data_IF_621552925915
#
_entry.id   IF_621552925915
#
_cell.length_a   1.000
_cell.length_b   1.000
_cell.length_c   1.000
_cell.angle_alpha   90.00
_cell.angle_beta   90.00
_cell.angle_gamma   90.00
#
_symmetry.space_group_name_H-M   'P 1'
#
loop_
_entity.id
_entity.type
_entity.pdbx_description
1 polymer ?
#
# COMPACT_ATOMS: atom_id res chain seq x y z
N UNK A 1 -2.95 19.47 5.89
CA UNK A 1 -3.82 19.88 6.83
C UNK A 1 -3.25 20.76 8.01
N UNK A 2 -3.76 22.08 8.14
CA UNK A 2 -2.48 23.01 9.04
C UNK A 2 -3.95 23.18 10.12
N UNK A 3 -3.69 23.81 11.58
CA UNK A 3 -4.17 24.37 12.50
C UNK A 3 -3.04 25.65 12.48
N UNK A 4 -3.81 26.87 12.64
CA UNK A 4 -3.05 27.76 13.22
C UNK A 4 -3.43 28.56 14.59
N UNK A 5 -2.67 28.62 14.77
CA UNK A 5 -2.66 29.39 16.29
C UNK A 5 -1.66 30.64 16.87
N UNK A 6 -2.57 31.31 17.22
CA UNK A 6 -1.79 33.26 16.81
C UNK A 6 -2.21 34.01 17.98
N UNK A 7 -1.95 35.15 18.08
CA UNK A 7 -2.80 35.86 18.75
C UNK A 7 -3.29 37.51 18.37
N UNK A 8 -3.37 37.20 16.94
CA UNK A 8 -3.98 38.13 15.88
C UNK A 8 -4.83 37.72 14.88
N UNK A 9 -5.65 38.83 14.69
CA UNK A 9 -6.84 37.87 14.40
C UNK A 9 -7.11 38.20 12.51
N UNK A 10 -5.98 39.19 12.47
CA UNK A 10 -6.25 40.15 10.85
C UNK A 10 -5.61 39.06 9.82
N UNK A 11 -5.34 37.85 10.06
CA UNK A 11 -4.91 36.66 9.00
C UNK A 11 -5.72 35.79 9.22
N UNK A 12 -6.75 35.47 9.81
CA UNK A 12 -8.03 34.00 9.97
C UNK A 12 -8.48 34.06 8.49
N UNK A 13 -8.98 34.89 7.77
CA UNK A 13 -9.36 34.86 6.27
C UNK A 13 -8.41 34.37 5.53
N UNK A 14 -7.33 34.59 5.69
CA UNK A 14 -6.05 33.98 4.52
C UNK A 14 -6.00 32.57 4.77
N UNK A 15 -6.04 32.17 6.50
CA UNK A 15 -5.62 30.71 7.00
C UNK A 15 -6.60 29.82 6.16
N UNK A 16 -7.97 30.31 5.66
CA UNK A 16 -8.89 29.62 5.15
C UNK A 16 -8.03 29.25 3.98
N UNK A 17 -7.68 30.33 3.11
CA UNK A 17 -7.37 30.10 1.40
C UNK A 17 -6.75 29.11 1.89
N UNK A 18 -5.69 28.84 3.08
CA UNK A 18 -4.55 27.43 2.56
C UNK A 18 -5.33 26.15 3.25
N UNK A 19 -6.48 25.74 2.87
CA UNK A 19 -7.02 24.69 3.34
C UNK A 19 -6.90 24.08 5.09
N UNK A 20 -6.51 25.01 5.70
CA UNK A 20 -6.47 24.89 7.04
C UNK A 20 -8.03 24.67 7.74
N UNK A 21 -7.65 23.54 8.97
CA UNK A 21 -8.71 22.58 9.38
C UNK A 21 -9.53 23.72 10.55
N UNK A 22 -8.66 25.04 11.42
CA UNK A 22 -9.20 25.68 12.03
C UNK A 22 -7.80 26.81 12.47
N UNK A 23 -8.18 28.20 12.84
CA UNK A 23 -7.62 28.78 13.70
C UNK A 23 -7.98 29.63 14.75
N UNK A 24 -7.41 29.28 16.06
CA UNK A 24 -7.40 29.47 17.66
C UNK A 24 -6.57 30.70 17.53
N UNK A 25 -7.25 31.81 17.96
CA UNK A 25 -6.77 32.86 18.79
C UNK A 25 -6.46 32.82 20.25
N UNK A 26 -5.74 32.86 20.71
CA UNK A 26 -4.68 33.27 21.50
C UNK A 26 -5.35 34.57 22.86
N UNK A 27 -5.87 34.67 23.75
CA UNK A 27 -5.91 33.24 24.88
C UNK A 27 -6.74 32.85 24.27
N UNK A 28 -6.80 31.30 23.92
CA UNK A 28 -8.09 30.18 23.36
C UNK A 28 -8.65 29.51 25.36
N UNK A 29 -9.34 29.05 25.15
CA UNK A 29 -9.51 28.27 26.54
C UNK A 29 -9.70 26.63 25.86
N UNK A 30 -9.91 25.70 26.87
CA UNK A 30 -9.99 24.35 26.77
C UNK A 30 -11.18 24.26 26.07
N UNK A 31 -12.03 24.86 25.88
CA UNK A 31 -13.32 23.99 24.95
C UNK A 31 -12.63 24.57 23.51
N UNK A 32 -12.22 25.48 23.16
CA UNK A 32 -12.42 25.62 21.82
C UNK A 32 -10.94 24.75 21.35
N UNK A 33 -9.27 24.45 21.97
CA UNK A 33 -8.40 23.86 21.51
C UNK A 33 -9.57 22.26 21.47
N UNK A 34 -10.15 22.05 22.45
CA UNK A 34 -11.14 20.66 22.42
C UNK A 34 -11.89 20.26 20.88
N UNK A 35 -12.58 21.18 20.50
CA UNK A 35 -13.33 21.53 19.46
C UNK A 35 -12.41 21.24 17.90
N UNK A 36 -11.41 22.11 18.19
CA UNK A 36 -10.15 22.23 17.30
C UNK A 36 -9.46 20.88 17.07
N UNK A 37 -9.58 19.61 17.73
CA UNK A 37 -8.72 18.81 18.07
C UNK A 37 -9.91 18.01 17.13
N UNK A 38 -10.97 17.82 17.79
CA UNK A 38 -12.27 17.10 17.50
C UNK A 38 -12.79 17.63 16.11
N UNK A 39 -12.19 18.55 15.64
CA UNK A 39 -12.15 18.82 13.89
C UNK A 39 -11.42 18.09 12.92
N UNK A 40 -10.30 18.22 13.57
CA UNK A 40 -8.86 17.52 12.94
C UNK A 40 -8.69 15.78 13.26
N UNK A 41 -9.44 15.73 14.46
CA UNK A 41 -9.67 13.89 14.11
C UNK A 41 -10.87 13.10 13.73
N UNK A 42 -11.69 14.38 13.03
CA UNK A 42 -12.93 13.60 11.95
C UNK A 42 -12.79 13.67 10.81
N UNK A 43 -12.19 15.12 10.37
CA UNK A 43 -11.54 14.60 8.94
C UNK A 43 -10.17 13.83 8.60
N UNK A 44 -9.34 13.13 9.59
CA UNK A 44 -8.42 12.64 10.05
C UNK A 44 -9.02 11.21 9.70
N UNK A 45 -10.55 10.83 10.34
CA UNK A 45 -10.94 9.75 10.42
C UNK A 45 -11.98 9.53 9.04
N UNK A 46 -12.33 10.77 8.32
CA UNK A 46 -13.00 10.65 7.39
C UNK A 46 -12.30 10.37 5.53
N UNK A 47 -10.91 10.93 5.90
CA UNK A 47 -10.10 10.83 4.33
C UNK A 47 -9.48 9.60 4.64
N UNK A 48 -8.97 8.81 5.95
CA UNK A 48 -9.18 7.18 6.22
C UNK A 48 -9.74 6.22 5.98
N UNK A 49 -11.41 6.40 6.30
CA UNK A 49 -12.63 6.15 5.83
C UNK A 49 -12.70 6.40 4.29
N UNK A 50 -12.58 7.07 3.41
CA UNK A 50 -12.56 7.04 2.38
C UNK A 50 -11.40 6.83 1.69
N UNK A 51 -10.42 6.51 2.32
CA UNK A 51 -9.25 5.94 1.54
C UNK A 51 -9.54 4.42 1.17
N UNK A 52 -10.22 4.08 2.58
CA UNK A 52 -10.66 2.38 2.49
C UNK A 52 -11.55 2.55 2.15
N UNK A 53 -12.61 2.97 1.88
CA UNK A 53 -14.03 2.69 1.09
C UNK A 53 -13.62 2.72 -0.78
N UNK A 54 -12.50 3.72 -1.02
CA UNK A 54 -12.26 3.28 -2.22
C UNK A 54 -10.79 2.16 -2.82
N UNK A 55 -10.03 1.76 -1.32
CA UNK A 55 -9.15 0.84 -1.63
C UNK A 55 -10.03 -0.69 -1.23
N UNK A 56 -11.43 -0.57 -0.31
CA UNK A 56 -12.22 -1.78 -0.75
C UNK A 56 -12.92 -1.51 -2.34
N UNK A 57 -13.37 -0.50 -2.55
CA UNK A 57 -13.82 -0.80 -4.38
C UNK A 57 -12.77 -1.05 -5.34
N UNK A 58 -11.67 -0.94 -4.80
CA UNK A 58 -10.65 -1.22 -5.88
C UNK A 58 -10.45 -2.70 -5.37
N UNK A 59 -9.88 -3.39 -4.67
CA UNK A 59 -9.82 -4.70 -4.32
C UNK A 59 -11.15 -5.35 -4.58
N UNK A 60 -12.23 -5.10 -4.60
CA UNK A 60 -13.78 -5.58 -5.56
C UNK A 60 -13.47 -5.49 -6.86
N UNK A 61 -12.68 -4.94 -7.36
CA UNK A 61 -12.60 -4.49 -9.18
C UNK A 61 -11.06 -5.09 -9.20
N UNK A 62 -10.56 -6.44 -8.74
CA UNK A 62 -9.00 -6.81 -9.62
C UNK A 62 -8.63 -6.65 -10.90
N UNK A 63 -8.06 -5.77 -11.18
CA UNK A 63 -7.18 -5.76 -12.33
C UNK A 63 -6.47 -6.73 -13.31
N UNK A 64 -6.59 -6.82 -14.47
CA UNK A 64 -5.85 -8.24 -15.20
C UNK A 64 -4.76 -7.65 -15.83
N UNK A 65 -4.45 -6.02 -15.89
CA UNK A 65 -3.43 -5.87 -16.29
C UNK A 65 -2.74 -4.37 -15.44
N UNK A 66 -1.69 -4.01 -14.90
CA UNK A 66 -0.92 -3.26 -14.32
C UNK A 66 -0.27 -2.52 -15.50
N UNK A 67 -0.88 -0.93 -14.73
CA UNK A 67 -0.39 0.26 -15.70
C UNK A 67 1.32 0.61 -15.19
N UNK A 68 2.25 0.53 -16.08
CA UNK A 68 3.42 0.98 -15.42
C UNK A 68 3.89 2.35 -16.22
N UNK A 69 4.37 3.03 -15.52
CA UNK A 69 5.13 4.28 -16.11
C UNK A 69 6.28 3.60 -16.14
N UNK A 70 6.84 3.75 -17.35
CA UNK A 70 8.47 3.57 -17.87
C UNK A 70 9.14 5.03 -19.08
N UNK A 71 10.01 6.16 -18.08
CA UNK A 71 9.82 6.95 -19.18
C UNK A 71 8.93 7.83 -19.26
N UNK A 72 8.73 8.49 -20.91
CA UNK A 72 7.70 9.05 -20.75
C UNK A 72 5.83 7.94 -21.48
N UNK A 73 6.34 6.83 -21.22
CA UNK A 73 5.02 5.85 -21.78
C UNK A 73 4.71 5.43 -20.88
N UNK A 74 3.50 4.85 -20.89
CA UNK A 74 2.60 3.91 -19.74
C UNK A 74 2.54 2.26 -20.82
N UNK A 75 3.55 1.69 -19.93
CA UNK A 75 2.64 0.11 -20.52
C UNK A 75 2.05 -0.75 -19.32
N UNK A 76 1.44 -1.03 -20.17
CA UNK A 76 0.43 -2.43 -20.15
C UNK A 76 1.00 -3.33 -19.49
N UNK A 77 0.89 -4.17 -18.48
CA UNK A 77 1.43 -5.38 -17.76
C UNK A 77 0.11 -6.00 -17.58
N UNK A 78 0.30 -7.63 -17.75
CA UNK A 78 -0.58 -8.67 -17.76
C UNK A 78 -0.42 -9.27 -16.14
N UNK A 79 -1.38 -9.50 -15.91
CA UNK A 79 -0.88 -9.92 -14.27
C UNK A 79 -0.50 -10.75 -14.22
N UNK A 80 -0.66 -11.85 -15.05
CA UNK A 80 -0.61 -13.55 -15.23
C UNK A 80 1.03 -13.56 -15.58
N UNK A 81 1.69 -12.02 -15.79
CA UNK A 81 3.27 -12.36 -16.87
C UNK A 81 3.78 -11.67 -15.32
N UNK A 82 3.56 -10.90 -14.28
CA UNK A 82 3.98 -11.32 -13.15
C UNK A 82 4.52 -11.86 -12.27
N UNK A 83 5.95 -12.72 -11.90
CA UNK A 83 6.18 -13.28 -10.95
C UNK A 83 6.17 -13.29 -9.63
N UNK A 84 6.59 -12.00 -9.19
CA UNK A 84 6.41 -11.21 -7.94
C UNK A 84 6.81 -9.91 -7.58
N UNK A 85 6.80 -9.48 -6.65
CA UNK A 85 6.42 -8.05 -5.85
C UNK A 85 7.55 -7.84 -4.79
N UNK A 86 8.24 -6.95 -5.06
CA UNK A 86 9.34 -6.71 -4.27
C UNK A 86 9.12 -4.97 -3.19
N UNK A 87 9.41 -4.46 -2.48
CA UNK A 87 8.82 -3.87 -1.66
C UNK A 87 10.49 -2.95 -1.76
N UNK A 88 10.57 -2.00 -2.00
CA UNK A 88 11.88 -1.13 -1.42
C UNK A 88 11.54 0.21 -1.20
N UNK A 89 11.42 0.51 0.43
CA UNK A 89 11.04 1.59 1.07
C UNK A 89 9.68 2.24 0.55
N UNK A 90 9.83 3.07 -0.40
CA UNK A 90 8.05 3.96 -0.85
C UNK A 90 8.14 3.58 -2.45
N UNK A 91 8.72 2.31 -2.91
CA UNK A 91 8.81 1.96 -4.02
C UNK A 91 8.48 0.62 -4.17
N UNK A 92 7.86 0.18 -5.05
CA UNK A 92 8.03 -2.15 -5.25
C UNK A 92 8.39 -2.33 -6.50
N UNK A 93 9.33 -2.82 -6.88
CA UNK A 93 9.81 -3.83 -7.61
C UNK A 93 8.67 -4.66 -8.28
N UNK A 94 7.88 -4.59 -9.17
CA UNK A 94 7.46 -5.46 -10.32
C UNK A 94 8.17 -6.35 -11.41
N UNK A 95 8.53 -7.52 -10.53
CA UNK A 95 9.32 -8.77 -11.43
C UNK A 95 8.37 -9.20 -12.61
N UNK A 96 9.07 -9.37 -13.84
CA UNK A 96 7.92 -10.34 -14.82
C UNK A 96 9.20 -11.10 -15.15
N UNK A 97 9.03 -12.18 -15.86
CA UNK A 97 9.79 -13.03 -17.07
C UNK A 97 10.85 -12.15 -17.84
N UNK A 98 10.54 -11.38 -18.49
CA UNK A 98 11.25 -10.17 -19.49
C UNK A 98 11.93 -8.84 -18.50
N UNK A 99 11.55 -8.40 -17.62
CA UNK A 99 12.59 -7.70 -16.59
C UNK A 99 11.91 -7.43 -15.73
N UNK A 100 12.44 -6.83 -14.55
CA UNK A 100 11.69 -5.50 -13.60
C UNK A 100 11.35 -4.03 -13.34
N UNK A 101 10.03 -3.55 -12.95
CA UNK A 101 9.71 -2.42 -12.78
C UNK A 101 9.65 -2.15 -11.77
N UNK A 102 10.05 -0.82 -11.94
CA UNK A 102 10.03 0.28 -10.59
C UNK A 102 8.73 0.89 -10.03
N UNK A 103 7.94 1.01 -9.34
CA UNK A 103 6.50 1.62 -8.99
C UNK A 103 6.68 2.59 -7.54
N UNK A 104 6.33 3.33 -7.62
CA UNK A 104 6.08 4.20 -6.49
C UNK A 104 4.95 4.08 -6.13
N UNK A 105 4.56 2.81 -4.99
CA UNK A 105 3.55 2.86 -4.48
C UNK A 105 3.60 1.39 -3.27
N UNK A 106 3.00 1.40 -2.59
CA UNK A 106 3.07 0.27 -1.49
C UNK A 106 2.98 -0.86 -1.89
N UNK A 107 3.59 -2.12 -1.36
CA UNK A 107 3.13 -3.46 -1.26
C UNK A 107 2.17 -3.90 -1.72
N UNK A 108 0.97 -3.16 -0.38
CA UNK A 108 -0.71 -3.23 -0.19
C UNK A 108 -0.87 -2.87 -1.45
N UNK A 109 -0.71 -1.50 -1.60
CA UNK A 109 -2.05 -0.97 -2.78
C UNK A 109 -1.63 -1.91 -3.88
N UNK A 110 -1.00 -2.63 -4.11
CA UNK A 110 -0.49 -3.43 -5.56
C UNK A 110 -0.96 -5.10 -4.91
N UNK A 111 -1.18 -5.39 -4.24
CA UNK A 111 -1.87 -6.38 -3.56
C UNK A 111 -3.59 -6.36 -3.90
N UNK A 112 -4.17 -5.54 -3.20
CA UNK A 112 -5.28 -5.12 -3.16
C UNK A 112 -6.02 -4.82 -4.70
N UNK A 113 -4.76 -4.20 -5.61
CA UNK A 113 -5.36 -3.77 -7.09
C UNK A 113 -5.21 -5.11 -8.06
N UNK A 114 -4.33 -6.24 -7.68
CA UNK A 114 -3.91 -7.43 -8.67
C UNK A 114 -4.40 -8.60 -8.14
N UNK A 115 -5.27 -8.38 -6.88
CA UNK A 115 -6.05 -9.96 -6.14
C UNK A 115 -5.35 -10.05 -5.10
N UNK A 116 -5.67 -10.23 -3.52
CA UNK A 116 -4.47 -11.39 -2.70
C UNK A 116 -5.03 -12.76 -2.82
N UNK A 117 -6.11 -13.04 -3.77
CA UNK A 117 -6.06 -14.44 -4.04
C UNK A 117 -5.10 -15.08 -4.88
N UNK A 118 -4.45 -14.45 -5.97
CA UNK A 118 -3.36 -14.57 -7.10
C UNK A 118 -1.94 -14.42 -6.37
N UNK A 119 -1.98 -13.29 -5.87
CA UNK A 119 -0.58 -12.54 -5.34
C UNK A 119 -1.02 -12.83 -3.69
N UNK A 120 0.25 -13.68 -2.61
CA UNK A 120 -0.09 -13.82 -2.03
C UNK A 120 1.70 -13.35 -1.05
N UNK A 121 1.24 -12.72 -0.34
CA UNK A 121 2.67 -12.03 0.46
C UNK A 121 3.47 -13.30 1.20
N UNK A 122 4.55 -13.52 1.39
CA UNK A 122 5.56 -14.41 1.60
C UNK A 122 6.44 -13.84 2.68
N UNK A 123 6.79 -13.08 2.58
CA UNK A 123 7.76 -12.02 3.42
C UNK A 123 7.09 -10.31 3.86
N UNK A 124 7.94 -9.80 4.67
CA UNK A 124 7.35 -8.21 4.84
C UNK A 124 7.47 -7.63 3.44
N UNK A 125 8.52 -7.88 2.92
CA UNK A 125 8.90 -6.77 1.68
C UNK A 125 8.72 -7.61 0.37
N UNK A 126 8.17 -8.57 0.33
CA UNK A 126 8.23 -9.76 -0.74
C UNK A 126 6.33 -10.20 -1.16
N UNK A 127 5.88 -10.16 -2.12
CA UNK A 127 4.59 -10.72 -2.69
C UNK A 127 4.56 -11.77 -4.14
N UNK A 128 4.51 -13.20 -4.17
CA UNK A 128 4.59 -14.08 -4.88
C UNK A 128 3.51 -14.09 -5.66
N UNK A 129 3.10 -14.44 -7.12
CA UNK A 129 2.36 -15.02 -8.07
C UNK A 129 2.04 -16.75 -7.64
N UNK A 130 1.16 -17.17 -7.35
CA UNK A 130 1.28 -18.34 -7.31
C UNK A 130 1.46 -19.21 -8.06
N UNK A 131 0.59 -19.03 -9.08
CA UNK A 131 0.71 -19.46 -10.17
C UNK A 131 2.36 -19.60 -10.91
N UNK A 132 3.26 -18.93 -10.35
CA UNK A 132 5.15 -18.91 -10.59
C UNK A 132 5.58 -19.41 -9.80
N UNK A 133 4.80 -19.86 -8.29
CA UNK A 133 5.41 -21.17 -7.64
C UNK A 133 5.80 -22.31 -8.77
N UNK A 134 7.32 -23.00 -8.85
CA UNK A 134 7.54 -24.05 -8.96
C UNK A 134 8.15 -25.26 -7.84
N UNK A 135 8.29 -24.69 -6.44
CA UNK A 135 8.61 -25.35 -5.48
C UNK A 135 8.70 -24.97 -4.35
N UNK A 136 8.60 -25.30 -3.16
CA UNK A 136 8.46 -24.96 -1.95
C UNK A 136 9.54 -25.98 -1.19
N UNK A 137 10.81 -25.95 -0.89
CA UNK A 137 12.06 -26.04 0.51
C UNK A 137 11.81 -25.79 1.72
N UNK A 138 11.31 -26.58 2.85
CA UNK A 138 11.63 -26.25 4.28
C UNK A 138 13.16 -25.78 4.33
N UNK A 139 13.04 -24.80 4.68
CA UNK A 139 14.61 -24.28 5.57
C UNK A 139 14.59 -24.59 7.05
N UNK A 140 16.07 -23.99 7.56
CA UNK A 140 16.10 -24.08 8.93
C UNK A 140 15.20 -23.07 9.52
N UNK A 141 14.49 -23.46 11.47
CA UNK A 141 13.75 -22.38 11.95
C UNK A 141 12.12 -21.98 11.13
N UNK A 142 12.03 -23.05 10.23
CA UNK A 142 10.37 -22.84 10.31
C UNK A 142 9.94 -22.22 9.26
N UNK A 143 11.12 -21.77 8.41
CA UNK A 143 11.17 -21.24 6.93
C UNK A 143 11.33 -21.61 5.52
N UNK A 144 11.09 -21.22 4.70
CA UNK A 144 11.13 -21.75 3.51
C UNK A 144 11.50 -21.12 2.47
N UNK A 145 11.86 -21.69 1.47
CA UNK A 145 12.75 -21.23 0.17
C UNK A 145 11.17 -21.49 -1.13
N UNK A 146 11.15 -20.39 -1.76
CA UNK A 146 10.16 -20.39 -2.26
C UNK A 146 10.94 -20.52 -3.70
N UNK A 147 11.13 -21.42 -4.97
CA UNK A 147 11.58 -21.04 -5.82
C UNK A 147 10.90 -21.42 -7.28
N UNK A 148 10.83 -20.16 -8.21
CA UNK A 148 9.69 -19.44 -9.30
C UNK A 148 10.47 -20.45 -10.48
N UNK A 149 9.12 -20.42 -11.15
CA UNK A 149 9.30 -21.30 -12.60
C UNK A 149 10.34 -19.98 -13.39
N UNK A 150 10.81 -19.05 -13.12
CA UNK A 150 11.70 -18.37 -13.51
C UNK A 150 13.25 -18.42 -13.19
N UNK A 151 13.63 -19.21 -12.34
CA UNK A 151 14.72 -19.85 -11.45
C UNK A 151 15.16 -19.03 -10.48
N UNK A 152 14.27 -18.00 -10.19
CA UNK A 152 14.71 -16.95 -8.89
C UNK A 152 13.93 -17.81 -7.63
N UNK A 153 15.07 -17.63 -6.49
CA UNK A 153 14.75 -18.23 -5.11
C UNK A 153 14.14 -17.07 -4.29
N UNK A 154 13.06 -16.58 -3.28
CA UNK A 154 12.51 -15.83 -2.60
C UNK A 154 12.29 -16.63 -1.16
N UNK A 155 12.48 -16.16 0.14
CA UNK A 155 13.07 -16.17 1.16
C UNK A 155 10.65 -16.42 1.73
N UNK A 156 10.35 -17.49 2.13
CA UNK A 156 9.40 -17.90 2.50
C UNK A 156 8.94 -17.19 4.34
N UNK A 157 8.86 -16.94 4.51
CA UNK A 157 9.38 -16.52 6.24
C UNK A 157 8.00 -17.24 7.15
N UNK A 158 8.04 -17.82 7.81
CA UNK A 158 7.47 -18.52 8.77
C UNK A 158 5.91 -17.92 9.34
N UNK A 159 6.09 -16.67 9.44
CA UNK A 159 4.78 -15.43 9.80
C UNK A 159 3.71 -15.87 8.80
N UNK A 160 4.19 -15.91 7.24
CA UNK A 160 3.35 -15.84 5.94
C UNK A 160 2.77 -17.12 5.68
N UNK A 161 3.93 -18.54 5.96
CA UNK A 161 3.77 -19.49 5.69
C UNK A 161 2.21 -20.36 5.41
N UNK A 162 1.28 -19.59 6.62
CA UNK A 162 0.54 -20.24 6.25
C UNK A 162 -1.04 -19.71 5.48
N UNK A 163 -0.20 -18.31 5.29
CA UNK A 163 -1.00 -18.11 4.11
C UNK A 163 -1.13 -18.11 2.64
N UNK A 164 -0.17 -18.43 2.62
CA UNK A 164 0.42 -19.41 1.02
C UNK A 164 -0.10 -20.72 1.24
N UNK A 165 -0.10 -21.64 2.59
CA UNK A 165 -0.40 -22.68 1.75
C UNK A 165 -1.89 -22.57 1.92
N UNK A 166 -2.59 -21.94 2.97
CA UNK A 166 -3.91 -22.43 2.31
C UNK A 166 -4.25 -21.02 0.99
N UNK A 167 -3.66 -20.64 0.39
CA UNK A 167 -3.87 -20.08 -0.85
C UNK A 167 -3.44 -21.39 -2.46
N UNK A 168 -2.85 -22.31 -1.76
CA UNK A 168 -2.72 -23.48 -2.71
C UNK A 168 -3.48 -24.26 -2.47
N UNK A 169 -4.55 -23.92 -1.41
CA UNK A 169 -5.27 -25.25 -0.84
C UNK A 169 -4.72 -26.23 0.06
N UNK A 170 -3.74 -26.23 1.09
CA UNK A 170 -3.39 -27.28 1.89
C UNK A 170 -3.42 -26.85 3.38
#
# INVERSE_FOLDING_TARGET
MLVFVTAYDEHAVKAFELEAVDYLLKPYDKDRLLQSLARVRRRIGDAAARATAVAAARAASTCERLLVPVGESLQLIERAAIDWLEADDNYVHVHTRARSYLLRRTLQDLLAQLGERQFVRIHKSAAVNISAVAALTPLFKGDYEVRLHSGHTLRLSRRYKDALFRSMGR
#
